data_IF_504279217105
#
_entry.id   IF_504279217105
#
_cell.length_a   1.000
_cell.length_b   1.000
_cell.length_c   1.000
_cell.angle_alpha   90.00
_cell.angle_beta   90.00
_cell.angle_gamma   90.00
#
_symmetry.space_group_name_H-M   'P 1'
#
loop_
_entity.id
_entity.type
_entity.pdbx_description
1 polymer ?
#
# COMPACT_ATOMS: atom_id res chain seq x y z
N UNK A 1 -4.15 13.42 -8.16
CA UNK A 1 -5.46 12.53 -8.64
C UNK A 1 -5.24 12.25 -10.59
N UNK A 2 -5.09 10.99 -10.45
CA UNK A 2 -4.48 10.66 -11.82
C UNK A 2 -5.54 9.72 -12.42
N UNK A 3 -6.00 9.99 -13.79
CA UNK A 3 -7.22 9.76 -14.32
C UNK A 3 -6.49 8.89 -16.01
N UNK A 4 -7.00 7.87 -16.05
CA UNK A 4 -6.26 7.04 -17.05
C UNK A 4 -7.45 6.46 -18.27
N UNK A 5 -7.42 6.05 -19.03
CA UNK A 5 -7.86 5.24 -20.24
C UNK A 5 -7.73 3.48 -20.06
N UNK A 6 -8.76 2.97 -20.29
CA UNK A 6 -8.62 1.16 -19.96
C UNK A 6 -7.11 0.77 -21.18
N UNK A 7 -6.97 1.81 -22.06
CA UNK A 7 -6.57 1.86 -23.31
C UNK A 7 -5.09 2.10 -23.02
N UNK A 8 -5.20 3.15 -21.87
CA UNK A 8 -3.58 3.62 -21.69
C UNK A 8 -3.12 2.56 -20.00
N UNK A 9 -3.88 2.19 -19.52
CA UNK A 9 -3.48 0.80 -18.55
C UNK A 9 -3.13 0.10 -19.15
N UNK A 10 -3.71 -0.53 -20.20
CA UNK A 10 -3.55 -1.59 -20.77
C UNK A 10 -2.16 -1.93 -21.73
N UNK A 11 -1.87 -0.29 -22.47
CA UNK A 11 -0.56 0.05 -23.09
C UNK A 11 0.46 0.04 -22.28
N UNK A 12 0.43 0.05 -20.98
CA UNK A 12 1.57 0.35 -19.76
C UNK A 12 1.50 0.66 -18.40
N UNK A 13 1.40 -0.92 -18.14
CA UNK A 13 0.71 -1.52 -16.63
C UNK A 13 1.57 -0.66 -15.90
N UNK A 14 2.70 -1.05 -16.19
CA UNK A 14 4.43 -0.79 -15.07
C UNK A 14 4.26 0.90 -14.86
N UNK A 15 3.71 1.67 -16.05
CA UNK A 15 3.47 2.97 -15.08
C UNK A 15 2.17 3.47 -14.37
N UNK A 16 1.21 2.82 -14.53
CA UNK A 16 0.10 2.42 -14.11
C UNK A 16 0.39 2.40 -12.35
N UNK A 17 1.00 1.22 -12.14
CA UNK A 17 1.62 -0.03 -10.87
C UNK A 17 2.42 1.24 -10.37
N UNK A 18 3.49 2.53 -10.66
CA UNK A 18 3.94 3.03 -10.27
C UNK A 18 3.49 4.81 -10.17
N UNK A 19 2.70 5.22 -10.53
CA UNK A 19 1.50 5.76 -10.36
C UNK A 19 0.84 5.06 -8.91
N UNK A 20 0.35 4.62 -8.80
CA UNK A 20 -0.82 3.64 -8.17
C UNK A 20 0.23 3.85 -6.56
N UNK A 21 1.65 3.69 -6.65
CA UNK A 21 2.23 3.49 -5.47
C UNK A 21 2.02 5.10 -4.23
N UNK A 22 1.81 5.99 -5.32
CA UNK A 22 1.66 6.86 -4.81
C UNK A 22 0.42 7.79 -4.51
N UNK A 23 -0.25 7.49 -5.28
CA UNK A 23 -1.59 7.80 -4.92
C UNK A 23 -2.92 6.67 -6.30
N UNK A 24 -3.93 6.83 -5.59
CA UNK A 24 -5.31 6.05 -6.10
C UNK A 24 -5.10 6.53 -7.93
N UNK A 25 -5.39 5.98 -9.25
CA UNK A 25 -5.28 6.06 -10.29
C UNK A 25 -6.66 5.37 -10.84
N UNK A 26 -7.72 6.29 -11.28
CA UNK A 26 -8.99 5.67 -11.67
C UNK A 26 -8.81 5.33 -13.24
N UNK A 27 -9.18 4.42 -13.67
CA UNK A 27 -9.44 3.91 -14.82
C UNK A 27 -10.91 3.90 -15.72
N UNK A 28 -10.66 5.06 -17.00
CA UNK A 28 -11.85 5.09 -17.34
C UNK A 28 -12.21 4.16 -18.64
N UNK A 29 -13.51 3.87 -18.48
CA UNK A 29 -13.74 3.04 -20.14
C UNK A 29 -14.98 3.89 -20.44
N UNK A 30 -14.77 4.46 -21.74
CA UNK A 30 -15.55 5.43 -22.61
C UNK A 30 -15.73 7.04 -21.99
N UNK A 31 -14.92 7.25 -21.21
CA UNK A 31 -14.99 8.73 -20.46
C UNK A 31 -15.71 8.16 -18.99
N UNK A 32 -15.84 7.26 -18.35
CA UNK A 32 -16.58 7.22 -17.69
C UNK A 32 -15.86 6.04 -16.52
N UNK A 33 -15.25 6.55 -14.83
CA UNK A 33 -14.53 5.48 -14.11
C UNK A 33 -15.11 4.55 -13.73
N UNK A 34 -14.48 3.29 -14.38
CA UNK A 34 -14.76 2.18 -13.74
C UNK A 34 -14.56 1.22 -12.91
N UNK A 35 -12.96 2.01 -12.74
CA UNK A 35 -11.87 1.23 -11.68
C UNK A 35 -10.93 1.95 -11.33
N UNK A 36 -10.47 1.70 -10.08
CA UNK A 36 -9.49 2.63 -9.44
C UNK A 36 -8.29 1.52 -9.02
N UNK A 37 -7.24 1.82 -9.15
CA UNK A 37 -5.66 1.12 -9.10
C UNK A 37 -4.92 1.85 -7.52
N UNK A 38 -4.59 1.37 -6.97
CA UNK A 38 -4.09 1.40 -5.47
C UNK A 38 -3.42 0.09 -4.89
N UNK A 39 -1.87 1.14 -4.04
CA UNK A 39 -1.01 -0.19 -3.40
C UNK A 39 -1.77 -1.00 -2.66
N UNK A 40 -1.85 -2.23 -2.25
CA UNK A 40 -2.44 -3.03 -1.40
C UNK A 40 -2.59 -2.50 -0.10
N UNK A 41 -1.10 -1.58 0.30
CA UNK A 41 -1.06 -1.20 1.92
C UNK A 41 -2.19 0.33 1.81
N UNK A 42 -2.38 0.85 0.55
CA UNK A 42 -3.06 1.70 0.74
C UNK A 42 -5.03 1.23 0.80
N UNK A 43 -5.29 0.15 -0.19
CA UNK A 43 -6.40 -0.51 0.52
C UNK A 43 -6.62 -0.83 1.36
N UNK A 44 -5.50 -1.86 2.25
CA UNK A 44 -5.59 -2.13 3.76
C UNK A 44 -6.01 -0.93 4.79
N UNK A 45 -5.15 0.33 4.66
CA UNK A 45 -5.44 1.16 5.39
C UNK A 45 -6.91 1.94 5.06
N UNK A 46 -7.31 1.91 3.74
CA UNK A 46 -9.04 2.38 3.70
C UNK A 46 -9.52 1.61 4.12
N UNK A 47 -9.32 0.37 4.26
CA UNK A 47 -10.68 -1.20 4.95
C UNK A 47 -10.21 -0.91 6.23
N UNK A 48 -9.70 -0.24 7.09
CA UNK A 48 -8.94 -0.39 8.47
C UNK A 48 -8.31 -1.34 8.73
N UNK A 49 -8.34 -2.44 8.18
CA UNK A 49 -6.92 -3.03 8.45
C UNK A 49 -5.67 -2.55 8.73
N UNK A 50 -5.47 -2.54 10.05
CA UNK A 50 -4.44 -1.95 10.75
C UNK A 50 -3.30 -3.80 10.91
N UNK A 51 -1.83 -3.55 11.14
CA UNK A 51 -1.27 -4.57 11.44
C UNK A 51 -1.70 -5.15 12.73
N UNK A 52 -2.06 -5.87 13.42
CA UNK A 52 -1.89 -6.78 14.34
C UNK A 52 -0.82 -6.54 15.00
N UNK A 53 -0.79 -6.29 16.78
CA UNK A 53 0.43 -6.17 17.17
C UNK A 53 0.80 -7.41 17.15
N UNK A 54 0.39 -8.81 16.78
CA UNK A 54 1.38 -9.55 16.22
C UNK A 54 2.10 -9.86 15.10
N UNK A 55 1.57 -8.61 14.30
CA UNK A 55 2.32 -8.91 12.70
C UNK A 55 3.19 -7.45 12.97
N UNK A 56 3.23 -6.69 14.13
CA UNK A 56 4.33 -5.79 14.34
C UNK A 56 5.49 -6.19 15.58
N UNK A 57 4.65 -6.64 16.23
CA UNK A 57 6.01 -7.78 17.17
C UNK A 57 6.42 -9.06 16.50
N UNK A 58 6.29 -9.50 15.34
CA UNK A 58 6.87 -10.28 14.34
C UNK A 58 8.22 -10.54 13.97
N UNK A 59 9.23 -10.72 15.14
CA UNK A 59 10.73 -10.80 15.06
C UNK A 59 10.87 -11.84 13.68
N UNK A 60 12.00 -11.29 12.47
CA UNK A 60 12.45 -12.71 11.45
C UNK A 60 13.08 -13.47 12.32
N UNK A 61 12.88 -14.75 11.95
CA UNK A 61 13.74 -15.61 12.94
C UNK A 61 15.06 -15.64 12.41
N UNK A 62 15.54 -15.29 13.63
CA UNK A 62 17.29 -14.69 13.57
C UNK A 62 17.60 -13.52 13.84
N UNK A 63 16.92 -12.97 14.51
CA UNK A 63 16.77 -11.21 14.95
C UNK A 63 17.69 -11.61 16.63
N UNK A 64 18.70 -10.66 16.56
CA UNK A 64 19.01 -10.71 18.01
C UNK A 64 18.39 -10.60 19.13
N UNK A 65 18.82 -11.05 20.27
CA UNK A 65 18.12 -10.77 21.55
C UNK A 65 18.03 -9.30 21.83
N UNK A 66 17.86 -8.24 21.81
CA UNK A 66 17.88 -7.15 21.65
C UNK A 66 17.45 -6.64 23.20
N UNK A 67 18.12 -6.76 24.40
CA UNK A 67 17.82 -6.49 25.54
C UNK A 67 17.18 -5.36 25.58
N UNK A 68 15.65 -5.58 25.90
CA UNK A 68 15.09 -3.76 26.37
C UNK A 68 15.91 -3.38 27.51
N UNK A 69 16.32 -2.32 27.25
CA UNK A 69 17.14 -1.26 28.26
C UNK A 69 16.20 -0.97 28.91
N UNK A 70 15.77 -0.84 30.61
CA UNK A 70 14.99 -0.46 31.44
C UNK A 70 15.08 1.00 31.58
N UNK A 71 13.45 1.78 31.29
CA UNK A 71 14.13 3.27 31.19
C UNK A 71 14.40 3.69 32.71
N UNK A 72 15.53 4.29 32.66
CA UNK A 72 15.85 5.23 33.79
C UNK A 72 14.97 5.82 34.33
N UNK A 73 14.66 5.30 35.83
CA UNK A 73 13.44 5.75 36.46
C UNK A 73 14.26 7.24 37.30
N UNK A 74 13.14 7.99 36.81
CA UNK A 74 13.42 9.10 37.30
C UNK A 74 13.27 9.49 38.90
#
# INVERSE_FOLDING_TARGET
>A
MKVITSREFNQDVSAAKRFARAEPVFVTDRGRPTHVLMSIDMFRRLNGERESIVDLLALPAGAPDTALTPPERW
#
